data_IF_118610383174
#
_entry.id   IF_118610383174
#
_cell.length_a   1.000
_cell.length_b   1.000
_cell.length_c   1.000
_cell.angle_alpha   90.00
_cell.angle_beta   90.00
_cell.angle_gamma   90.00
#
_symmetry.space_group_name_H-M   'P 1'
#
loop_
_entity.id
_entity.type
_entity.pdbx_description
1 polymer ?
#
# COMPACT_ATOMS: atom_id res chain seq x y z
N UNK A 1 9.38 7.00 5.01
CA UNK A 1 8.46 7.49 3.82
C UNK A 1 8.73 9.06 3.71
N UNK A 2 9.45 10.23 3.48
CA UNK A 2 8.55 11.22 3.70
C UNK A 2 7.58 12.35 2.59
N UNK A 3 6.45 11.70 3.05
CA UNK A 3 5.23 12.04 2.38
C UNK A 3 4.54 12.57 3.72
N UNK A 4 4.03 13.77 4.26
CA UNK A 4 3.33 13.75 5.18
C UNK A 4 1.63 14.16 4.03
N UNK A 5 1.64 13.34 4.20
CA UNK A 5 0.24 13.75 3.29
C UNK A 5 -1.06 12.54 4.03
N UNK A 6 -1.51 13.43 4.53
CA UNK A 6 -3.14 12.85 5.40
C UNK A 6 -3.42 11.53 5.36
N UNK A 7 -2.49 10.23 5.47
CA UNK A 7 -3.05 9.07 5.26
C UNK A 7 -3.20 8.33 6.46
N UNK A 8 -2.15 9.25 7.63
CA UNK A 8 -1.99 8.76 8.77
C UNK A 8 -3.22 9.26 9.68
N UNK A 9 -4.10 9.80 8.94
CA UNK A 9 -5.19 10.50 10.20
C UNK A 9 -6.46 9.44 10.30
N UNK A 10 -6.56 8.43 9.29
CA UNK A 10 -7.70 7.91 9.32
C UNK A 10 -7.20 6.15 8.45
N UNK A 11 -6.26 6.40 7.62
CA UNK A 11 -5.73 5.25 7.16
C UNK A 11 -5.38 4.14 8.41
N UNK A 12 -4.47 4.66 9.88
CA UNK A 12 -3.70 4.25 10.74
C UNK A 12 -5.04 2.60 11.21
N UNK A 13 -5.96 3.34 11.44
CA UNK A 13 -6.50 2.04 11.90
C UNK A 13 -6.81 1.21 11.28
N UNK A 14 -7.46 0.96 9.79
CA UNK A 14 -7.25 0.24 8.95
C UNK A 14 -6.46 -0.63 8.72
N UNK A 15 -5.32 0.11 8.08
CA UNK A 15 -4.14 -0.46 8.14
C UNK A 15 -2.88 -1.20 8.92
N UNK A 16 -3.20 -0.33 10.02
CA UNK A 16 -2.43 -1.03 10.93
C UNK A 16 -3.00 -2.44 11.35
N UNK A 17 -4.37 -2.33 11.65
CA UNK A 17 -4.67 -3.66 11.47
C UNK A 17 -5.19 -4.69 10.56
N UNK A 18 -4.58 -4.78 9.87
CA UNK A 18 -4.15 -4.72 8.10
C UNK A 18 -2.93 -5.72 8.31
N UNK A 19 -1.62 -4.94 8.39
CA UNK A 19 -0.83 -5.07 8.92
C UNK A 19 -0.88 -6.36 10.05
N UNK A 20 -1.18 -6.00 11.21
CA UNK A 20 -1.97 -6.92 12.12
C UNK A 20 -1.82 -8.28 11.58
N UNK A 21 -2.99 -8.22 11.10
CA UNK A 21 -3.96 -9.94 10.53
C UNK A 21 -2.67 -10.54 9.90
N UNK A 22 -2.20 -9.35 8.61
CA UNK A 22 -0.83 -10.19 7.52
C UNK A 22 -0.23 -10.82 8.67
N UNK A 23 0.61 -10.23 9.70
CA UNK A 23 1.49 -10.79 10.81
C UNK A 23 1.14 -11.62 11.20
N UNK A 24 0.29 -11.84 11.92
CA UNK A 24 -0.73 -13.38 12.70
C UNK A 24 -0.61 -14.40 11.64
N UNK A 25 -1.18 -13.97 10.48
CA UNK A 25 -1.07 -14.91 9.56
C UNK A 25 -0.01 -15.85 9.20
N UNK A 26 1.30 -14.75 8.79
CA UNK A 26 2.48 -15.52 8.81
C UNK A 26 3.00 -16.23 9.91
N UNK A 27 2.63 -15.41 11.41
CA UNK A 27 3.01 -16.23 12.10
C UNK A 27 2.63 -17.72 12.24
N UNK A 28 0.97 -17.37 11.88
CA UNK A 28 0.89 -19.18 11.91
C UNK A 28 1.32 -20.40 10.77
N UNK A 29 1.45 -19.45 9.47
CA UNK A 29 1.85 -19.96 8.54
C UNK A 29 3.42 -21.01 8.90
N UNK A 30 4.31 -20.46 10.12
CA UNK A 30 5.49 -20.16 10.27
C UNK A 30 5.57 -21.52 11.43
N UNK A 31 4.30 -21.49 11.97
CA UNK A 31 4.35 -22.25 13.21
C UNK A 31 3.71 -23.15 12.83
N UNK A 32 2.83 -23.68 12.15
CA UNK A 32 1.87 -24.60 12.20
C UNK A 32 2.02 -25.55 10.48
N UNK A 33 2.95 -26.43 10.39
CA UNK A 33 3.40 -26.32 9.00
C UNK A 33 2.50 -27.51 7.64
N UNK A 34 1.38 -27.46 8.45
CA UNK A 34 -0.07 -27.57 7.87
C UNK A 34 -0.55 -26.20 6.29
N UNK A 35 -0.33 -25.62 7.57
CA UNK A 35 -0.23 -23.98 6.91
C UNK A 35 0.73 -23.36 5.83
N UNK A 36 1.85 -24.26 5.88
CA UNK A 36 2.80 -23.93 4.90
C UNK A 36 2.56 -24.56 3.14
N UNK A 37 2.02 -25.15 2.99
CA UNK A 37 1.59 -25.79 2.07
C UNK A 37 0.29 -24.52 1.52
N UNK A 38 0.00 -23.96 0.64
CA UNK A 38 -0.24 -22.99 -0.26
C UNK A 38 -1.61 -23.45 -0.53
N UNK A 39 -1.64 -25.07 -0.81
CA UNK A 39 -2.98 -25.76 -1.12
C UNK A 39 -3.90 -25.24 0.29
N UNK A 40 -3.26 -26.06 0.87
CA UNK A 40 -4.05 -26.36 2.36
C UNK A 40 -4.41 -24.62 3.19
N UNK A 41 -3.45 -24.07 3.34
CA UNK A 41 -4.29 -22.42 2.96
C UNK A 41 -4.97 -21.85 2.75
N UNK A 42 -5.23 -22.20 1.35
CA UNK A 42 -6.06 -21.20 0.75
C UNK A 42 -7.35 -21.95 0.18
N UNK A 43 -7.50 -23.02 1.07
CA UNK A 43 -8.73 -23.38 1.53
C UNK A 43 -9.66 -22.90 2.86
N UNK A 44 -8.30 -22.32 3.33
CA UNK A 44 -8.51 -21.98 4.52
C UNK A 44 -9.27 -20.78 4.66
N UNK A 45 -10.11 -20.54 5.46
CA UNK A 45 -10.87 -18.62 5.96
C UNK A 45 -9.80 -18.09 5.84
N UNK A 46 -8.92 -18.10 6.31
CA UNK A 46 -7.26 -17.17 6.75
C UNK A 46 -7.16 -16.19 5.34
N UNK A 47 -7.09 -17.24 4.16
CA UNK A 47 -6.89 -16.62 2.85
C UNK A 47 -7.94 -15.53 2.12
N UNK A 48 -9.11 -15.98 2.42
CA UNK A 48 -9.98 -14.78 2.49
C UNK A 48 -9.80 -13.46 3.64
N UNK A 49 -9.22 -13.89 4.44
CA UNK A 49 -9.18 -12.63 5.59
C UNK A 49 -7.78 -11.74 5.39
N UNK A 50 -6.57 -12.80 4.62
CA UNK A 50 -5.28 -12.24 4.06
C UNK A 50 -5.69 -11.44 3.08
N UNK A 51 -6.71 -11.67 1.71
CA UNK A 51 -6.55 -11.13 0.89
C UNK A 51 -7.39 -9.53 0.62
N UNK A 52 -8.33 -9.52 1.95
CA UNK A 52 -8.85 -8.35 2.49
C UNK A 52 -7.64 -7.62 2.87
N UNK A 53 -7.20 -7.96 3.62
CA UNK A 53 -5.90 -6.70 4.43
C UNK A 53 -4.87 -6.49 3.05
N UNK A 54 -5.05 -7.70 2.29
CA UNK A 54 -3.66 -6.96 1.27
C UNK A 54 -4.08 -6.25 0.80
N UNK A 55 -5.68 -6.40 0.18
CA UNK A 55 -6.31 -4.75 -0.95
C UNK A 55 -6.13 -3.88 0.22
N UNK A 56 -6.13 -3.73 1.13
CA UNK A 56 -6.51 -2.43 2.26
C UNK A 56 -4.54 -2.07 1.72
N UNK A 57 -3.57 -2.81 2.36
CA UNK A 57 -2.24 -2.40 2.31
C UNK A 57 -1.76 -2.22 0.96
N UNK A 58 -2.27 -2.76 -0.11
CA UNK A 58 -1.93 -2.02 -1.71
C UNK A 58 -2.42 -1.18 -1.67
N UNK A 59 -3.40 -0.86 -1.33
CA UNK A 59 -4.41 0.40 -1.56
C UNK A 59 -3.86 1.78 -0.87
N UNK A 60 -2.96 1.26 -0.27
CA UNK A 60 -2.12 2.48 0.53
C UNK A 60 -0.93 2.52 0.15
N UNK A 61 -0.04 2.20 -0.21
CA UNK A 61 0.88 1.94 -1.54
C UNK A 61 0.50 2.78 -2.43
N UNK A 62 -0.30 2.33 -3.25
CA UNK A 62 -1.09 2.96 -4.52
C UNK A 62 -1.28 4.26 -4.49
N UNK A 63 -1.69 4.62 -3.41
CA UNK A 63 -2.06 5.99 -3.29
C UNK A 63 -0.64 6.92 -3.09
N UNK A 64 0.22 6.94 -2.56
CA UNK A 64 1.55 6.94 -2.76
C UNK A 64 2.56 6.98 -3.78
N UNK A 65 2.20 5.70 -4.73
CA UNK A 65 2.83 5.95 -5.72
C UNK A 65 1.97 7.08 -6.66
N UNK A 66 0.99 7.35 -6.53
CA UNK A 66 -0.33 7.86 -7.71
C UNK A 66 0.31 9.58 -7.02
N UNK A 67 0.57 9.85 -5.44
CA UNK A 67 0.39 10.96 -5.37
C UNK A 67 2.46 11.53 -5.45
N UNK A 68 2.97 10.85 -5.69
CA UNK A 68 4.25 11.21 -6.16
C UNK A 68 4.09 11.54 -7.92
N UNK A 69 3.19 10.14 -8.41
CA UNK A 69 3.28 10.32 -10.35
C UNK A 69 2.81 12.21 -10.63
N UNK A 70 1.32 12.46 -9.22
CA UNK A 70 1.10 13.76 -9.44
C UNK A 70 1.69 14.63 -9.31
N UNK A 71 3.05 14.84 -8.08
CA UNK A 71 3.77 15.90 -8.28
C UNK A 71 4.57 15.87 -9.24
N UNK A 72 5.43 14.79 -9.48
CA UNK A 72 6.09 15.07 -10.85
C UNK A 72 5.36 15.69 -12.19
N UNK A 73 4.39 15.31 -12.13
CA UNK A 73 3.85 15.63 -13.77
C UNK A 73 3.69 17.35 -13.36
N UNK A 74 3.36 17.82 -11.88
CA UNK A 74 2.85 19.29 -11.90
C UNK A 74 4.58 19.72 -11.72
N UNK A 75 5.90 19.21 -11.70
CA UNK A 75 6.91 19.89 -11.79
C UNK A 75 7.18 20.11 -12.88
N UNK A 76 7.05 18.91 -14.17
CA UNK A 76 7.37 18.94 -15.41
C UNK A 76 6.38 20.01 -16.04
N UNK A 77 5.31 20.63 -15.68
CA UNK A 77 4.36 21.53 -16.10
C UNK A 77 4.88 23.29 -15.61
N UNK A 78 5.47 23.00 -14.67
CA UNK A 78 6.42 24.50 -13.99
C UNK A 78 7.37 24.40 -14.91
N UNK A 79 8.01 23.71 -15.27
CA UNK A 79 9.65 23.81 -15.87
C UNK A 79 9.08 24.15 -17.08
N UNK A 80 7.94 23.62 -17.96
CA UNK A 80 7.83 23.77 -19.25
C UNK A 80 7.53 25.49 -19.32
N UNK A 81 6.57 26.17 -18.46
CA UNK A 81 5.76 27.02 -18.29
C UNK A 81 6.90 28.36 -18.19
N UNK A 82 8.33 28.24 -17.15
CA UNK A 82 9.33 29.26 -16.81
C UNK A 82 9.66 29.12 -18.40
N UNK A 83 10.54 28.24 -19.02
CA UNK A 83 10.93 28.40 -20.37
C UNK A 83 10.17 28.94 -21.31
N UNK A 84 9.03 28.74 -21.15
CA UNK A 84 8.07 29.51 -22.31
C UNK A 84 7.95 31.43 -21.97
N UNK A 85 8.05 31.54 -20.92
CA UNK A 85 8.08 33.14 -20.34
C UNK A 85 9.47 33.91 -20.65
N UNK A 86 11.06 33.01 -20.42
CA UNK A 86 11.99 33.60 -20.43
C UNK A 86 12.46 33.90 -22.15
N UNK A 87 11.18 33.09 -23.20
CA UNK A 87 11.92 33.56 -24.59
C UNK A 87 11.22 34.41 -24.98
N UNK A 88 10.33 35.57 -24.35
CA UNK A 88 9.70 36.59 -24.65
C UNK A 88 10.43 38.10 -24.96
#
# INVERSE_FOLDING_TARGET
MGVSVDAQKNSESAYVKSIEILSQIVALRMQVPIFGTDFIFNLSPYKSKMDKALKIVHGQSEKVIEARRQELEKMNMTSLKDSSELGS
#
